data_IF_703654620437
#
_entry.id   IF_703654620437
#
_cell.length_a   1.000
_cell.length_b   1.000
_cell.length_c   1.000
_cell.angle_alpha   90.00
_cell.angle_beta   90.00
_cell.angle_gamma   90.00
#
_symmetry.space_group_name_H-M   'P 1'
#
loop_
_entity.id
_entity.type
_entity.pdbx_description
1 polymer ?
#
# COMPACT_ATOMS: atom_id res chain seq x y z
N UNK A 1 -16.67 -7.67 -6.94
CA UNK A 1 -15.75 -6.37 -6.45
C UNK A 1 -14.66 -7.24 -6.05
N UNK A 2 -13.07 -6.44 -5.93
CA UNK A 2 -12.28 -6.83 -5.54
C UNK A 2 -11.81 -6.07 -4.36
N UNK A 3 -11.36 -6.63 -3.20
CA UNK A 3 -11.09 -5.36 -2.00
C UNK A 3 -9.41 -6.15 -1.03
N UNK A 4 -8.36 -5.02 -1.90
CA UNK A 4 -6.73 -5.30 -1.41
C UNK A 4 -7.25 -4.47 -0.13
N UNK A 5 -6.33 -5.23 0.91
CA UNK A 5 -5.95 -4.50 2.42
C UNK A 5 -4.90 -3.93 2.09
N UNK A 6 -4.62 -3.07 3.29
CA UNK A 6 -3.22 -2.04 3.51
C UNK A 6 -2.24 -3.34 4.15
N UNK A 7 -0.89 -2.48 4.23
CA UNK A 7 0.47 -3.48 4.83
C UNK A 7 -0.02 -3.69 6.49
N UNK A 8 0.65 -4.56 7.00
CA UNK A 8 -0.13 -5.21 8.04
C UNK A 8 -1.57 -5.71 8.23
N UNK A 9 -2.55 -5.26 7.46
CA UNK A 9 -3.86 -5.61 7.05
C UNK A 9 -3.98 -6.82 6.69
N UNK A 10 -5.66 -7.53 6.69
CA UNK A 10 -6.30 -8.31 6.17
C UNK A 10 -7.39 -8.66 5.59
N UNK A 11 -8.26 -9.31 5.13
CA UNK A 11 -9.52 -9.18 4.70
C UNK A 11 -10.21 -8.65 5.45
N UNK A 12 -10.40 -9.39 6.82
CA UNK A 12 -11.16 -9.07 7.44
C UNK A 12 -11.02 -7.45 8.12
N UNK A 13 -10.06 -7.12 7.86
CA UNK A 13 -9.82 -5.29 7.74
C UNK A 13 -11.35 -4.56 7.00
N UNK A 14 -11.76 -5.35 6.14
CA UNK A 14 -12.65 -4.89 5.04
C UNK A 14 -14.36 -5.17 6.04
N UNK A 15 -14.04 -6.12 6.68
CA UNK A 15 -15.94 -6.77 7.05
C UNK A 15 -16.61 -5.31 7.25
N UNK A 16 -16.72 -3.88 7.88
CA UNK A 16 -18.07 -3.57 7.90
C UNK A 16 -18.12 -2.83 6.33
N UNK A 17 -17.77 -2.34 5.43
CA UNK A 17 -17.54 -2.54 4.26
C UNK A 17 -18.08 -3.94 3.36
N UNK A 18 -17.37 -4.92 3.68
CA UNK A 18 -17.57 -6.01 2.56
C UNK A 18 -19.02 -6.50 2.76
N UNK A 19 -19.44 -6.19 4.32
CA UNK A 19 -21.30 -6.66 4.85
C UNK A 19 -21.96 -6.08 3.45
N UNK A 20 -21.77 -4.87 3.62
CA UNK A 20 -23.06 -3.59 3.20
C UNK A 20 -22.73 -3.95 1.77
N UNK A 21 -21.11 -4.34 0.49
CA UNK A 21 -21.10 -4.19 -0.86
C UNK A 21 -22.20 -5.94 -0.83
N UNK A 22 -21.66 -6.82 0.24
CA UNK A 22 -22.18 -8.15 -0.81
C UNK A 22 -23.30 -8.58 -0.76
N UNK A 23 -24.53 -7.38 -0.29
CA UNK A 23 -25.74 -7.45 -0.34
C UNK A 23 -26.68 -7.12 -2.10
N UNK A 24 -25.39 -6.68 -2.89
CA UNK A 24 -25.81 -6.29 -4.24
C UNK A 24 -24.79 -6.47 -4.60
N UNK A 25 -23.67 -7.10 -4.64
CA UNK A 25 -22.10 -7.53 -5.79
C UNK A 25 -21.73 -8.81 -4.66
N UNK A 26 -21.32 -9.55 -5.68
CA UNK A 26 -20.26 -10.47 -5.51
C UNK A 26 -18.95 -9.94 -5.41
N UNK A 27 -18.49 -10.10 -3.89
CA UNK A 27 -17.17 -9.40 -3.44
C UNK A 27 -15.94 -10.27 -2.99
N UNK A 28 -15.16 -10.16 -3.36
CA UNK A 28 -13.76 -11.09 -3.08
C UNK A 28 -12.62 -10.17 -1.66
N UNK A 29 -12.31 -10.88 -1.03
CA UNK A 29 -11.02 -9.81 0.13
C UNK A 29 -9.86 -10.89 -0.04
N UNK A 30 -8.77 -11.32 -0.24
CA UNK A 30 -8.04 -12.41 -0.22
C UNK A 30 -7.33 -11.33 0.52
N UNK A 31 -6.71 -12.71 1.55
CA UNK A 31 -5.52 -11.72 2.53
C UNK A 31 -4.11 -11.99 1.31
N UNK A 32 -3.20 -11.04 1.37
CA UNK A 32 -2.31 -10.90 0.28
C UNK A 32 -1.37 -11.69 1.05
N UNK A 33 0.08 -12.27 0.05
CA UNK A 33 0.69 -13.17 0.49
C UNK A 33 1.72 -12.47 1.33
N UNK A 34 1.90 -13.05 2.85
CA UNK A 34 2.62 -12.76 3.59
C UNK A 34 1.79 -11.96 4.51
N UNK A 35 0.07 -11.92 4.69
CA UNK A 35 -0.55 -11.52 5.84
C UNK A 35 -1.81 -12.09 6.18
N UNK A 36 -2.40 -12.03 7.25
CA UNK A 36 -3.71 -12.65 7.76
C UNK A 36 -3.12 -14.17 7.71
N UNK A 37 -4.17 -14.83 7.11
CA UNK A 37 -3.65 -16.54 6.83
C UNK A 37 -3.36 -17.02 5.62
N UNK A 38 -2.46 -15.82 5.16
CA UNK A 38 -1.79 -16.48 3.30
C UNK A 38 -0.46 -16.46 3.67
N UNK A 39 0.45 -17.36 2.82
CA UNK A 39 1.75 -18.13 3.58
C UNK A 39 2.25 -16.82 3.07
N UNK A 40 3.82 -16.94 3.40
CA UNK A 40 4.74 -15.60 3.04
C UNK A 40 5.21 -15.87 1.65
N UNK A 41 5.30 -14.83 1.08
CA UNK A 41 5.92 -15.17 -0.19
C UNK A 41 7.86 -16.01 -0.53
N UNK A 42 7.76 -16.55 -1.55
CA UNK A 42 8.90 -17.66 -1.41
C UNK A 42 10.12 -16.70 -1.59
N UNK A 43 10.16 -15.60 -2.13
CA UNK A 43 10.92 -14.40 -1.85
C UNK A 43 10.54 -12.94 -1.77
N UNK A 44 11.63 -11.86 -1.43
CA UNK A 44 11.11 -10.75 -1.65
C UNK A 44 10.28 -10.20 -2.63
N UNK A 45 9.19 -9.86 -2.61
CA UNK A 45 8.15 -9.21 -3.68
C UNK A 45 8.12 -8.11 -3.64
N UNK A 46 8.18 -7.13 -4.79
CA UNK A 46 8.01 -5.96 -4.90
C UNK A 46 6.42 -5.62 -4.82
N UNK A 47 6.00 -4.69 -5.67
CA UNK A 47 3.94 -4.65 -5.53
C UNK A 47 3.91 -4.92 -7.09
N UNK A 48 4.78 -5.15 -7.98
CA UNK A 48 4.39 -5.88 -9.04
C UNK A 48 4.75 -7.38 -8.94
N UNK A 49 5.24 -7.93 -8.38
CA UNK A 49 4.87 -9.26 -8.16
C UNK A 49 3.21 -9.44 -7.45
N UNK A 50 2.71 -8.48 -6.38
CA UNK A 50 1.70 -8.83 -6.19
C UNK A 50 0.55 -8.62 -7.09
N UNK A 51 0.65 -7.26 -8.08
CA UNK A 51 -0.47 -7.26 -8.79
C UNK A 51 -0.40 -8.46 -10.00
N UNK A 52 0.84 -9.43 -10.01
CA UNK A 52 0.59 -10.69 -10.88
C UNK A 52 -0.07 -11.61 -10.23
N UNK A 53 0.10 -11.63 -8.66
CA UNK A 53 -0.65 -12.46 -8.16
C UNK A 53 -2.42 -12.28 -8.17
N UNK A 54 -2.86 -11.01 -7.68
CA UNK A 54 -3.87 -10.37 -8.05
C UNK A 54 -4.30 -11.15 -9.14
N UNK A 55 -3.65 -10.96 -10.49
CA UNK A 55 -4.28 -11.03 -11.90
C UNK A 55 -4.65 -12.71 -11.95
N UNK A 56 -3.72 -13.51 -11.28
CA UNK A 56 -3.40 -14.78 -11.66
C UNK A 56 -4.71 -15.25 -10.45
N UNK A 57 -4.90 -14.49 -9.74
CA UNK A 57 -6.23 -15.12 -8.46
C UNK A 57 -7.47 -14.69 -9.83
N UNK A 58 -7.59 -13.61 -10.01
CA UNK A 58 -8.72 -12.98 -11.33
C UNK A 58 -8.84 -14.23 -12.33
N UNK A 59 -7.76 -14.49 -13.05
CA UNK A 59 -8.24 -15.77 -13.99
C UNK A 59 -8.18 -17.45 -13.60
N UNK A 60 -7.74 -17.72 -12.03
CA UNK A 60 -8.05 -18.89 -11.74
C UNK A 60 -9.96 -18.79 -11.02
N UNK A 61 -10.52 -17.60 -10.95
CA UNK A 61 -11.51 -17.64 -10.34
C UNK A 61 -12.22 -17.19 -12.02
N UNK A 62 -11.65 -17.19 -12.97
CA UNK A 62 -12.81 -16.96 -14.16
C UNK A 62 -13.58 -15.55 -14.23
N UNK A 63 -12.51 -14.53 -13.40
CA UNK A 63 -12.97 -13.08 -13.11
C UNK A 63 -12.66 -12.21 -13.94
N UNK A 64 -13.44 -11.95 -15.27
CA UNK A 64 -12.70 -11.51 -16.34
C UNK A 64 -12.84 -10.03 -16.27
N UNK A 65 -13.22 -9.19 -15.41
CA UNK A 65 -13.28 -7.86 -15.00
C UNK A 65 -14.13 -7.90 -13.73
N UNK A 66 -13.58 -6.96 -12.40
CA UNK A 66 -13.91 -5.92 -11.68
C UNK A 66 -13.93 -4.69 -11.16
N UNK A 67 -14.82 -4.40 -10.55
CA UNK A 67 -14.74 -2.99 -9.18
C UNK A 67 -13.52 -3.25 -8.19
N UNK A 68 -12.32 -2.77 -8.35
CA UNK A 68 -11.24 -2.72 -7.96
C UNK A 68 -10.88 -1.64 -6.36
N UNK A 69 -10.86 -1.99 -5.29
CA UNK A 69 -10.99 -0.97 -4.31
C UNK A 69 -9.70 -1.76 -3.76
N UNK A 70 -8.57 -0.27 -3.44
CA UNK A 70 -7.16 -0.93 -2.81
C UNK A 70 -6.91 0.40 -1.82
N UNK A 71 -6.95 -0.53 -0.49
CA UNK A 71 -6.56 0.50 0.55
C UNK A 71 -4.70 0.74 0.66
N UNK A 72 -4.45 2.36 1.03
CA UNK A 72 -2.92 1.77 1.21
C UNK A 72 -1.71 0.81 0.18
N UNK A 73 -1.55 -0.25 0.75
CA UNK A 73 -0.84 -0.53 0.18
C UNK A 73 -1.33 -1.71 -0.97
N UNK A 74 -2.76 -1.88 -0.50
CA UNK A 74 -3.55 -2.46 -1.46
C UNK A 74 -4.13 -1.28 -2.99
N UNK A 75 -3.74 -0.22 -2.99
CA UNK A 75 -3.61 0.66 -3.29
C UNK A 75 -3.06 0.67 -4.77
N UNK A 76 -1.58 0.61 -3.88
CA UNK A 76 -0.38 0.18 -4.97
C UNK A 76 -0.76 -0.63 -5.99
N UNK A 77 -0.88 -1.58 -5.44
CA UNK A 77 -1.41 -2.87 -6.46
C UNK A 77 -2.30 -3.08 -7.74
N UNK A 78 -3.73 -1.77 -7.04
CA UNK A 78 -4.75 -1.37 -7.66
C UNK A 78 -4.03 -0.50 -8.83
N UNK A 79 -3.37 0.48 -8.29
CA UNK A 79 -2.76 1.54 -9.52
C UNK A 79 -1.92 0.28 -10.79
N UNK A 80 -1.19 -0.45 -10.65
CA UNK A 80 -0.33 -1.25 -12.00
C UNK A 80 -1.39 -2.28 -12.60
N UNK A 81 -2.25 -2.72 -11.62
CA UNK A 81 -3.29 -3.45 -12.65
C UNK A 81 -3.97 -2.46 -13.10
N UNK A 82 -4.67 -1.26 -12.99
CA UNK A 82 -5.42 -0.36 -13.62
C UNK A 82 -4.70 0.03 -14.83
N UNK A 83 -3.17 0.45 -14.53
CA UNK A 83 -2.47 1.01 -15.58
C UNK A 83 -2.07 -0.22 -16.84
N UNK A 84 -1.52 -1.43 -16.53
CA UNK A 84 -0.96 -2.55 -16.91
C UNK A 84 -2.02 -3.68 -17.71
N UNK A 85 -3.14 -3.54 -16.92
CA UNK A 85 -4.35 -4.66 -17.26
C UNK A 85 -5.97 -3.79 -17.47
N UNK A 86 -5.58 -2.76 -17.77
CA UNK A 86 -6.92 -2.02 -18.06
C UNK A 86 -8.12 -2.82 -18.30
N UNK A 87 -8.03 -3.72 -19.10
CA UNK A 87 -8.80 -4.82 -19.13
C UNK A 87 -9.91 -5.99 -18.12
N UNK A 88 -8.98 -5.53 -16.98
CA UNK A 88 -9.19 -6.18 -16.16
C UNK A 88 -10.03 -5.48 -15.23
N UNK A 89 -10.03 -4.13 -15.11
CA UNK A 89 -10.88 -3.03 -14.02
C UNK A 89 -11.71 -2.29 -15.00
N UNK A 90 -13.07 -2.36 -14.36
CA UNK A 90 -14.26 -1.72 -14.88
C UNK A 90 -14.27 -0.35 -13.39
N UNK A 91 -13.90 -0.48 -12.77
CA UNK A 91 -14.06 0.89 -11.93
C UNK A 91 -12.88 0.64 -10.55
N UNK A 92 -12.25 2.07 -10.66
CA UNK A 92 -11.23 1.86 -9.57
C UNK A 92 -11.83 3.08 -8.61
N UNK A 93 -11.36 2.08 -6.81
CA UNK A 93 -11.66 3.03 -5.94
C UNK A 93 -10.10 2.90 -4.89
N UNK A 94 -9.44 4.09 -5.02
CA UNK A 94 -8.26 4.28 -4.19
C UNK A 94 -8.62 4.91 -3.03
N UNK A 95 -8.36 4.04 -1.42
CA UNK A 95 -8.97 4.60 -0.11
C UNK A 95 -7.45 4.71 0.19
N UNK A 96 -7.19 5.86 0.90
CA UNK A 96 -5.87 6.48 1.63
C UNK A 96 -4.35 6.21 0.57
N UNK A 97 -4.50 5.68 -0.38
CA UNK A 97 -3.75 5.17 -0.93
C UNK A 97 -2.09 5.51 -1.26
N UNK A 98 -1.80 4.70 -0.98
CA UNK A 98 0.09 4.74 -1.02
C UNK A 98 0.29 4.64 -2.83
N UNK A 99 1.60 5.11 -3.19
CA UNK A 99 1.71 4.79 -4.79
C UNK A 99 2.85 6.36 -5.18
N UNK A 100 2.40 7.19 -4.47
CA UNK A 100 3.93 8.24 -4.63
C UNK A 100 4.44 8.30 -3.60
N UNK A 101 5.87 8.18 -4.28
CA UNK A 101 7.00 8.44 -3.20
C UNK A 101 6.93 9.65 -2.56
N UNK A 102 7.40 9.91 -1.25
CA UNK A 102 7.44 11.38 -0.56
C UNK A 102 8.59 12.27 -1.08
N UNK A 103 8.59 13.30 -1.40
CA UNK A 103 9.71 13.94 -1.35
C UNK A 103 10.50 13.67 0.13
N UNK A 104 11.86 13.84 -0.55
CA UNK A 104 12.95 13.61 0.73
C UNK A 104 13.28 14.42 1.28
N UNK A 105 12.80 14.55 2.32
CA UNK A 105 13.34 16.06 3.27
C UNK A 105 14.58 15.84 3.95
N UNK A 106 15.25 17.19 4.13
CA UNK A 106 16.50 17.11 5.23
C UNK A 106 16.47 16.29 6.35
N UNK A 107 15.54 16.24 7.00
CA UNK A 107 15.06 15.05 7.95
C UNK A 107 14.75 13.76 7.45
N UNK A 108 14.83 13.33 6.20
CA UNK A 108 14.79 11.81 6.10
C UNK A 108 16.15 11.53 5.74
N UNK A 109 17.26 12.03 4.94
CA UNK A 109 18.72 12.15 4.77
C UNK A 109 19.31 11.76 6.13
N UNK A 110 18.78 12.84 7.58
CA UNK A 110 19.72 12.73 8.92
C UNK A 110 19.43 11.56 9.07
N UNK A 111 17.94 11.15 9.24
CA UNK A 111 17.56 9.79 9.98
C UNK A 111 18.52 8.40 9.24
N UNK A 112 18.35 8.91 8.11
CA UNK A 112 19.35 7.71 6.80
C UNK A 112 20.68 7.71 7.66
N UNK A 113 21.38 8.97 7.34
CA UNK A 113 22.89 9.36 8.32
C UNK A 113 22.95 8.73 9.16
N UNK A 114 22.06 8.63 10.44
CA UNK A 114 21.76 8.13 12.12
C UNK A 114 21.84 6.25 11.69
N UNK A 115 20.99 6.09 10.82
CA UNK A 115 20.87 4.77 10.93
C UNK A 115 22.11 3.81 10.23
N UNK A 116 23.12 4.37 9.28
CA UNK A 116 23.92 3.64 8.80
C UNK A 116 24.96 4.15 9.59
N UNK A 117 25.40 4.79 10.38
CA UNK A 117 26.84 5.14 11.31
C UNK A 117 25.47 3.76 12.76
N UNK A 118 24.56 4.14 12.93
CA UNK A 118 23.87 2.69 13.97
C UNK A 118 24.59 1.30 13.38
N UNK A 119 24.72 1.38 12.03
CA UNK A 119 24.63 -0.18 11.28
C UNK A 119 26.37 -0.18 11.45
N UNK A 120 27.20 0.70 11.54
CA UNK A 120 28.65 0.60 11.70
C UNK A 120 29.13 0.37 13.04
N UNK A 121 28.38 1.25 14.20
CA UNK A 121 28.17 0.73 15.20
C UNK A 121 28.12 -0.57 15.86
N UNK A 122 27.23 -1.02 15.33
CA UNK A 122 27.36 -2.69 15.13
C UNK A 122 28.60 -3.26 15.50
N UNK A 123 29.29 -3.19 14.87
CA UNK A 123 30.60 -4.07 14.48
C UNK A 123 31.18 -3.42 15.44
N UNK A 124 31.65 -2.72 16.61
CA UNK A 124 32.12 -2.56 17.81
C UNK A 124 31.59 -3.61 19.11
N UNK A 125 31.21 -4.54 19.24
CA UNK A 125 31.24 -5.33 20.22
C UNK A 125 29.58 -5.26 20.41
N UNK A 126 29.47 -6.11 22.08
CA UNK A 126 28.25 -6.08 22.69
C UNK A 126 27.54 -4.50 23.03
N UNK A 127 28.47 -3.23 23.27
CA UNK A 127 28.31 -2.15 23.54
C UNK A 127 27.64 -0.94 22.28
N UNK A 128 27.97 -1.36 21.20
CA UNK A 128 28.08 -1.07 19.97
C UNK A 128 26.39 -1.70 19.42
N UNK A 129 25.98 -3.03 19.65
CA UNK A 129 24.73 -3.45 19.44
C UNK A 129 23.99 -2.81 20.29
N UNK A 130 23.93 -1.83 21.11
CA UNK A 130 23.18 -1.48 22.39
C UNK A 130 22.56 -0.70 21.83
N UNK A 131 23.68 0.35 21.84
CA UNK A 131 23.46 1.69 21.09
C UNK A 131 22.76 1.81 19.99
N UNK A 132 23.51 0.99 18.98
CA UNK A 132 22.78 0.92 17.67
C UNK A 132 21.09 0.46 17.32
N UNK A 133 20.44 -0.63 18.39
CA UNK A 133 19.47 -0.71 19.12
C UNK A 133 18.45 0.39 19.27
N UNK A 134 19.14 1.08 19.99
CA UNK A 134 18.64 2.53 20.67
C UNK A 134 18.30 3.40 19.99
N UNK A 135 19.12 3.76 18.60
CA UNK A 135 19.35 4.49 17.45
C UNK A 135 18.23 3.85 16.43
N UNK A 136 18.21 2.90 16.21
CA UNK A 136 17.34 2.15 15.34
C UNK A 136 16.22 2.22 15.66
N UNK A 137 15.70 1.88 17.37
CA UNK A 137 14.24 1.54 17.49
C UNK A 137 13.31 3.53 17.66
N UNK A 138 14.33 4.59 17.39
CA UNK A 138 13.79 5.95 16.85
C UNK A 138 13.58 6.44 15.47
N UNK A 139 13.71 5.64 14.22
CA UNK A 139 14.15 5.68 13.25
C UNK A 139 13.54 5.16 12.24
N UNK A 140 12.94 3.85 12.14
CA UNK A 140 11.82 3.40 11.92
C UNK A 140 10.65 3.67 11.93
N UNK A 141 9.39 3.43 10.63
CA UNK A 141 8.10 3.26 10.81
C UNK A 141 8.00 2.22 11.59
N UNK A 142 6.35 2.10 11.82
CA UNK A 142 5.84 1.39 13.02
C UNK A 142 6.22 0.28 11.96
N UNK A 143 5.29 0.01 10.85
CA UNK A 143 4.89 -1.07 9.92
C UNK A 143 6.45 -1.66 9.36
N UNK A 144 7.92 -0.91 9.43
CA UNK A 144 9.55 -0.94 9.08
C UNK A 144 9.81 -2.01 10.83
N UNK A 145 9.34 -1.85 11.77
CA UNK A 145 10.17 -2.46 13.08
C UNK A 145 9.00 -3.71 13.07
N UNK A 146 7.46 -4.07 12.51
CA UNK A 146 6.80 -4.98 12.82
C UNK A 146 6.71 -6.05 11.44
N UNK A 147 7.65 -5.03 10.68
CA UNK A 147 7.65 -6.13 9.39
C UNK A 147 8.37 -7.82 9.58
N UNK A 148 8.72 -8.26 10.27
CA UNK A 148 9.92 -9.18 10.45
C UNK A 148 10.28 -10.30 9.07
N UNK A 149 9.68 -11.17 8.87
CA UNK A 149 10.74 -11.47 7.45
C UNK A 149 10.29 -10.93 6.34
N UNK A 150 8.63 -9.95 6.02
CA UNK A 150 8.21 -9.39 5.45
C UNK A 150 9.09 -7.77 5.25
N UNK A 151 10.17 -7.87 6.00
CA UNK A 151 11.02 -6.54 5.67
C UNK A 151 11.53 -6.05 4.77
N UNK A 152 12.46 -7.20 3.72
CA UNK A 152 12.96 -6.85 2.45
C UNK A 152 12.08 -6.68 1.70
N UNK A 153 10.70 -7.08 1.10
CA UNK A 153 9.39 -6.92 0.69
C UNK A 153 9.09 -5.31 0.97
N UNK A 154 8.68 -4.78 2.15
CA UNK A 154 8.51 -3.52 2.43
C UNK A 154 9.71 -2.47 1.99
N UNK A 155 10.57 -2.85 2.13
CA UNK A 155 11.80 -2.11 1.80
C UNK A 155 11.62 -1.82 -0.17
N UNK A 156 11.07 -2.70 -0.50
CA UNK A 156 11.07 -2.84 -2.18
C UNK A 156 9.93 -2.07 -2.36
N UNK A 157 8.71 -2.15 -1.52
CA UNK A 157 7.01 -1.81 -1.72
C UNK A 157 7.25 -0.31 -1.50
N UNK A 158 7.97 0.06 -0.77
CA UNK A 158 8.31 1.57 -0.25
C UNK A 158 8.82 2.24 -1.14
N UNK A 159 9.85 1.73 -1.49
CA UNK A 159 10.46 2.87 -2.56
C UNK A 159 10.69 2.55 -3.78
N UNK A 160 9.11 2.06 -4.09
CA UNK A 160 8.21 1.98 -5.76
C UNK A 160 7.82 3.55 -5.73
N UNK A 161 8.18 3.99 -6.80
CA UNK A 161 7.31 5.11 -7.55
C UNK A 161 6.27 4.90 -8.65
N UNK A 162 4.62 5.40 -8.18
CA UNK A 162 3.89 4.77 -9.35
C UNK A 162 3.58 5.42 -9.65
N UNK A 163 3.87 6.88 -9.53
CA UNK A 163 3.22 8.57 -10.17
C UNK A 163 3.35 8.08 -11.65
N UNK A 164 3.97 7.66 -12.51
CA UNK A 164 4.44 7.88 -14.04
C UNK A 164 3.51 6.81 -14.64
N UNK A 165 2.36 5.57 -13.97
CA UNK A 165 1.65 4.46 -13.77
C UNK A 165 0.06 5.58 -13.98
N UNK A 166 0.25 6.70 -13.35
CA UNK A 166 -1.59 7.39 -13.39
C UNK A 166 -1.82 7.61 -14.47
N UNK A 167 -1.11 8.34 -15.15
CA UNK A 167 -1.53 8.85 -16.47
C UNK A 167 -2.15 7.62 -17.78
N UNK A 168 -1.68 6.74 -17.27
CA UNK A 168 -2.03 5.08 -18.38
C UNK A 168 -3.68 4.42 -17.53
N UNK A 169 -3.98 5.55 -16.29
CA UNK A 169 -4.94 4.59 -15.98
C UNK A 169 -6.13 4.89 -16.47
N UNK A 170 -7.48 3.84 -17.32
CA UNK A 170 -8.29 4.32 -17.83
C UNK A 170 -9.65 4.16 -17.35
N UNK A 171 -9.55 3.29 -16.30
CA UNK A 171 -10.72 3.38 -15.04
C UNK A 171 -11.40 4.51 -14.74
N UNK A 172 -12.74 4.64 -14.83
CA UNK A 172 -13.33 5.75 -13.86
C UNK A 172 -12.48 5.27 -12.49
N UNK A 173 -12.08 6.73 -11.92
CA UNK A 173 -11.01 6.61 -10.37
C UNK A 173 -11.84 7.33 -9.49
N UNK A 174 -12.45 6.46 -8.31
CA UNK A 174 -12.88 7.61 -7.21
C UNK A 174 -11.77 7.25 -6.25
N UNK A 175 -11.54 8.42 -5.65
CA UNK A 175 -10.23 8.85 -4.81
C UNK A 175 -11.29 8.93 -3.22
N UNK A 176 -10.92 8.65 -2.02
CA UNK A 176 -11.20 8.46 -1.20
C UNK A 176 -10.28 8.68 -0.09
N UNK A 177 -10.16 10.37 0.74
CA UNK A 177 -8.98 10.30 1.76
C UNK A 177 -9.52 10.74 3.05
N UNK A 178 -8.82 10.37 4.06
CA UNK A 178 -9.11 10.70 5.11
C UNK A 178 -8.24 12.31 5.05
N UNK A 179 -8.77 13.93 6.16
CA UNK A 179 -8.01 14.87 5.91
C UNK A 179 -6.68 14.70 6.78
N UNK A 180 -7.05 13.34 8.06
CA UNK A 180 -5.76 13.89 8.68
C UNK A 180 -5.13 12.40 8.65
N UNK A 181 -5.11 11.87 7.85
CA UNK A 181 -3.97 10.83 7.06
C UNK A 181 -2.97 11.58 7.37
N UNK A 182 -1.57 10.62 8.03
CA UNK A 182 -0.62 10.96 8.24
C UNK A 182 0.44 9.94 7.63
N UNK A 183 0.26 8.89 6.98
CA UNK A 183 0.81 7.93 6.35
C UNK A 183 0.53 7.96 5.02
N UNK A 184 -0.25 8.72 4.12
CA UNK A 184 -0.70 8.92 3.29
C UNK A 184 -1.49 10.00 2.91
N UNK A 185 -0.49 11.47 3.18
CA UNK A 185 -1.15 12.81 3.56
C UNK A 185 -2.68 13.35 1.97
N UNK A 186 -3.18 13.63 2.17
CA UNK A 186 -4.46 14.29 1.02
C UNK A 186 -3.55 14.50 0.00
N UNK A 187 -2.67 15.30 -0.02
CA UNK A 187 -1.52 15.73 -1.18
C UNK A 187 -1.46 14.48 -1.99
N UNK A 188 -1.42 13.21 -1.55
CA UNK A 188 -1.09 11.64 -2.93
C UNK A 188 -2.09 12.24 -3.00
N UNK A 189 -3.63 11.95 -3.10
CA UNK A 189 -5.07 12.12 -3.38
C UNK A 189 -4.98 13.20 -4.70
N UNK A 190 -4.98 14.23 -4.16
CA UNK A 190 -4.75 15.72 -4.90
C UNK A 190 -3.68 15.50 -6.04
N UNK A 191 -2.25 14.76 -6.11
CA UNK A 191 -1.80 14.23 -7.22
C UNK A 191 -2.38 13.35 -7.85
N UNK A 192 -3.07 12.44 -7.51
CA UNK A 192 -3.55 11.52 -8.35
C UNK A 192 -4.58 11.63 -9.04
N UNK A 193 -5.56 12.44 -8.55
CA UNK A 193 -6.78 13.40 -9.02
C UNK A 193 -6.38 14.08 -10.17
N UNK A 194 -5.14 14.70 -9.95
CA UNK A 194 -4.93 15.28 -11.28
C UNK A 194 -3.90 14.76 -12.46
N UNK A 195 -3.52 13.55 -12.02
CA UNK A 195 -2.70 12.97 -13.29
C UNK A 195 -3.30 11.90 -13.60
N UNK A 196 -4.53 11.22 -12.95
CA UNK A 196 -5.41 10.00 -13.93
C UNK A 196 -6.48 10.86 -14.28
N UNK A 197 -6.72 10.09 -15.45
CA UNK A 197 -7.86 11.01 -16.65
C UNK A 197 -8.96 11.35 -16.23
N UNK A 198 -9.34 10.58 -15.50
CA UNK A 198 -11.07 10.17 -14.96
C UNK A 198 -10.85 10.13 -13.48
N UNK A 199 -10.63 11.13 -12.87
CA UNK A 199 -10.73 10.68 -11.33
C UNK A 199 -11.30 12.37 -10.46
N UNK A 200 -12.10 11.66 -9.05
CA UNK A 200 -12.14 12.87 -8.49
C UNK A 200 -11.88 12.46 -7.00
N UNK A 201 -11.93 13.52 -5.98
CA UNK A 201 -11.35 13.34 -4.60
C UNK A 201 -12.70 13.83 -4.05
N UNK A 202 -12.67 12.57 -3.23
CA UNK A 202 -12.99 12.84 -2.05
C UNK A 202 -12.53 12.84 -0.79
N UNK A 203 -12.30 13.69 0.39
CA UNK A 203 -11.86 13.95 1.54
C UNK A 203 -12.68 14.11 2.55
N UNK A 204 -12.57 12.77 3.87
CA UNK A 204 -13.83 12.71 4.53
C UNK A 204 -12.69 13.61 5.63
N UNK A 205 -13.41 14.15 6.46
CA UNK A 205 -13.30 15.21 7.35
C UNK A 205 -12.97 14.40 8.77
N UNK A 206 -12.24 14.64 9.81
CA UNK A 206 -11.58 14.38 10.77
C UNK A 206 -11.24 12.53 10.76
N UNK A 207 -11.22 12.05 9.27
CA UNK A 207 -10.84 10.59 9.15
C UNK A 207 -9.52 10.61 9.43
N UNK A 208 -8.88 9.50 9.35
CA UNK A 208 -7.67 9.25 9.72
C UNK A 208 -7.22 8.24 8.26
N UNK A 209 -5.76 7.28 8.67
CA UNK A 209 -5.44 6.85 7.54
C UNK A 209 -6.63 5.01 7.22
N UNK A 210 -7.60 5.15 7.85
CA UNK A 210 -8.81 4.16 7.68
C UNK A 210 -9.78 4.60 7.42
N UNK A 211 -9.96 5.55 6.01
CA UNK A 211 -11.24 6.55 6.15
C UNK A 211 -12.51 5.65 5.75
N UNK A 212 -12.26 4.86 5.61
CA UNK A 212 -13.68 4.19 5.24
C UNK A 212 -14.31 2.94 6.62
N UNK A 213 -13.76 3.16 7.64
CA UNK A 213 -14.64 2.42 8.93
C UNK A 213 -15.34 3.47 10.32
#
# INVERSE_FOLDING_TARGET
MLLLHGWGGEAASFQPVFEWLAQSHKVYAPDLPGFGKSQLPPTAWDTSDYAQFVTAFLEKFDIPKVHLIGHSFGGRISIIISAEHPEKVDKLILVDSAGIKPRRTAKYYLRVGVAKVGKLIRRCGKYGVLVANAMSARVGSKDYQNAGDMRATLVKVVNQDLRSLLPRITASTLLIWGENDTDTPVSFGQIMEKEIPDAGLVVLKEAGHFSYL
#
